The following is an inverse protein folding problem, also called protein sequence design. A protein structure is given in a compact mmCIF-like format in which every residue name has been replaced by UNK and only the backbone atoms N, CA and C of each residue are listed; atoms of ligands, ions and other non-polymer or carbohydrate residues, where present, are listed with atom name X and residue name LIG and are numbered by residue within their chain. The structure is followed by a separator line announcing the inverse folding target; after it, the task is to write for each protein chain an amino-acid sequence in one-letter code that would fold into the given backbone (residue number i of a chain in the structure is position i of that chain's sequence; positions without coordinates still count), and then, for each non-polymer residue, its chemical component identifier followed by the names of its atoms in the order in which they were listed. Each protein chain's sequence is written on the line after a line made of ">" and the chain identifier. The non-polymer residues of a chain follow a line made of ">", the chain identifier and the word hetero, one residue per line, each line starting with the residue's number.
data_IF_292545488693
#
_entry.id   IF_292545488693
#
_cell.length_a   1.000
_cell.length_b   1.000
_cell.length_c   1.000
_cell.angle_alpha   90.00
_cell.angle_beta   90.00
_cell.angle_gamma   90.00
#
_symmetry.space_group_name_H-M   'P 1'
#
loop_
_entity.id
_entity.type
_entity.pdbx_description
1 polymer ?
#
# COMPACT_ATOMS: atom_id res chain seq x y z
N UNK A 1 18.04 -7.99 17.49
CA UNK A 1 16.97 -6.50 17.15
C UNK A 1 16.48 -6.31 15.90
N UNK A 2 17.50 -5.75 14.91
CA UNK A 2 16.73 -6.10 13.39
C UNK A 2 16.32 -6.77 13.19
N UNK A 3 17.05 -8.40 13.27
CA UNK A 3 16.04 -9.27 12.93
C UNK A 3 14.19 -9.81 13.64
N UNK A 4 14.25 -9.14 14.99
CA UNK A 4 12.57 -8.97 15.28
C UNK A 4 11.98 -8.39 14.76
N UNK A 5 12.68 -6.93 14.38
CA UNK A 5 11.69 -6.13 13.63
C UNK A 5 11.24 -6.09 12.09
N UNK A 6 12.30 -6.85 11.65
CA UNK A 6 11.88 -7.67 10.12
C UNK A 6 10.83 -8.43 10.10
N UNK A 7 11.12 -9.45 10.94
CA UNK A 7 9.97 -10.62 11.18
C UNK A 7 9.22 -9.95 11.31
N UNK A 8 8.41 -8.90 12.20
CA UNK A 8 7.46 -8.23 12.54
C UNK A 8 6.70 -7.47 10.68
N UNK A 9 8.22 -6.92 10.31
CA UNK A 9 7.56 -6.31 9.15
C UNK A 9 6.98 -7.61 7.91
N UNK A 10 7.87 -8.19 8.17
CA UNK A 10 7.39 -9.57 6.33
C UNK A 10 7.14 -10.78 7.36
N UNK A 11 5.80 -10.81 8.04
CA UNK A 11 5.28 -11.91 8.75
C UNK A 11 5.07 -13.36 7.02
N UNK A 12 4.82 -14.28 8.07
CA UNK A 12 5.21 -15.38 6.34
C UNK A 12 3.94 -15.37 5.86
N UNK A 13 3.58 -15.61 4.81
CA UNK A 13 2.34 -15.47 3.84
C UNK A 13 2.14 -14.41 3.43
N UNK A 14 3.01 -12.66 3.91
CA UNK A 14 2.26 -11.44 3.71
C UNK A 14 2.93 -11.45 2.00
N UNK A 15 1.90 -10.25 1.31
CA UNK A 15 2.59 -10.31 -0.42
C UNK A 15 3.74 -9.28 0.24
N UNK A 16 4.34 -9.08 -0.48
CA UNK A 16 5.61 -8.20 -1.08
C UNK A 16 6.00 -7.65 -2.58
N UNK A 17 6.67 -6.74 -2.85
CA UNK A 17 6.70 -6.03 -4.17
C UNK A 17 8.46 -5.94 -4.00
N UNK A 18 8.61 -6.58 -4.74
CA UNK A 18 10.35 -6.25 -5.22
C UNK A 18 10.80 -4.65 -5.06
N UNK A 19 11.75 -4.13 -4.89
CA UNK A 19 12.10 -3.09 -5.57
C UNK A 19 13.85 -2.98 -5.94
N UNK A 20 14.29 -3.70 -5.80
CA UNK A 20 15.22 -3.98 -6.36
C UNK A 20 16.21 -5.05 -5.88
N UNK A 21 16.63 -5.72 -6.51
CA UNK A 21 17.87 -7.09 -6.27
C UNK A 21 18.55 -7.12 -7.53
N UNK A 22 20.16 -7.23 -7.13
CA UNK A 22 21.10 -7.18 -8.24
C UNK A 22 21.43 -8.63 -8.15
N UNK A 23 20.59 -9.47 -9.40
CA UNK A 23 21.28 -10.86 -9.50
C UNK A 23 20.79 -10.85 -10.61
N UNK A 24 21.51 -11.61 -11.69
CA UNK A 24 21.31 -11.74 -12.88
C UNK A 24 19.95 -12.69 -13.58
N UNK A 25 19.53 -13.39 -12.45
CA UNK A 25 18.01 -14.37 -12.32
C UNK A 25 17.17 -13.77 -11.57
N UNK A 26 17.07 -11.72 -10.86
CA UNK A 26 16.52 -11.63 -9.99
C UNK A 26 14.83 -11.30 -11.43
N UNK A 27 13.98 -11.21 -10.60
CA UNK A 27 12.65 -10.89 -11.07
C UNK A 27 12.52 -9.38 -11.46
N UNK A 28 11.80 -8.81 -12.46
CA UNK A 28 11.71 -6.90 -13.14
C UNK A 28 11.44 -6.66 -11.29
N UNK A 29 11.95 -5.06 -10.79
CA UNK A 29 11.49 -4.44 -9.93
C UNK A 29 9.89 -4.46 -10.30
N UNK A 30 9.39 -4.30 -9.03
CA UNK A 30 7.97 -4.44 -9.17
C UNK A 30 7.40 -5.77 -9.25
N UNK A 31 7.74 -6.86 -9.26
CA UNK A 31 7.53 -7.96 -9.00
C UNK A 31 6.63 -8.16 -8.03
N UNK A 32 5.59 -8.87 -7.96
CA UNK A 32 4.90 -9.12 -6.22
C UNK A 32 5.21 -10.63 -6.23
N UNK A 33 5.21 -11.29 -4.76
CA UNK A 33 5.43 -12.74 -4.50
C UNK A 33 5.03 -12.62 -3.33
N UNK A 34 5.02 -13.82 -2.38
CA UNK A 34 4.65 -14.13 -0.97
C UNK A 34 6.12 -14.20 -0.08
N UNK A 35 5.65 -13.72 0.97
CA UNK A 35 6.69 -13.51 1.83
C UNK A 35 6.51 -14.96 2.43
N UNK A 36 7.55 -16.06 2.40
CA UNK A 36 7.67 -16.93 3.96
C UNK A 36 8.36 -17.04 4.86
N UNK A 37 8.76 -15.57 4.98
CA UNK A 37 9.61 -15.87 6.32
C UNK A 37 10.95 -14.83 5.85
N UNK A 38 11.70 -14.38 7.19
CA UNK A 38 13.03 -13.97 7.86
C UNK A 38 13.62 -14.91 7.74
N UNK A 39 14.39 -15.26 7.24
CA UNK A 39 16.22 -16.16 7.99
C UNK A 39 17.03 -15.63 8.78
N UNK A 40 17.70 -16.71 9.76
CA UNK A 40 18.65 -15.83 10.67
C UNK A 40 19.03 -14.99 9.83
N UNK A 41 19.89 -14.77 8.83
CA UNK A 41 20.72 -13.85 8.12
C UNK A 41 20.12 -12.41 7.96
N UNK A 42 18.59 -12.30 8.16
CA UNK A 42 17.85 -11.15 7.96
C UNK A 42 17.33 -11.42 6.23
N UNK A 43 17.08 -12.20 5.41
CA UNK A 43 16.96 -12.76 4.09
C UNK A 43 15.34 -12.20 4.43
N UNK A 44 14.91 -11.75 3.97
CA UNK A 44 13.65 -12.22 2.91
C UNK A 44 13.48 -13.53 2.27
N UNK A 45 12.95 -14.22 2.55
CA UNK A 45 12.44 -15.49 1.54
C UNK A 45 11.16 -15.39 0.78
N UNK A 46 10.99 -15.78 -0.51
CA UNK A 46 10.38 -15.21 -1.54
C UNK A 46 9.89 -16.12 -2.26
N UNK A 47 8.43 -16.50 -2.59
CA UNK A 47 8.09 -16.95 -3.79
C UNK A 47 7.24 -16.12 -4.46
N UNK A 48 8.15 -15.76 -5.54
CA UNK A 48 7.75 -14.53 -6.71
C UNK A 48 6.57 -15.19 -7.41
N UNK A 49 5.63 -14.47 -7.98
CA UNK A 49 4.61 -14.34 -8.58
C UNK A 49 4.53 -15.22 -10.20
N UNK A 50 5.98 -14.28 -10.47
CA UNK A 50 6.66 -14.50 -11.74
C UNK A 50 7.65 -15.97 -12.12
N UNK A 51 7.41 -16.71 -11.24
CA UNK A 51 8.70 -17.97 -10.74
C UNK A 51 9.47 -17.67 -10.48
N UNK A 52 10.31 -18.68 -9.56
CA UNK A 52 11.00 -18.95 -8.71
C UNK A 52 11.12 -18.01 -6.94
N UNK A 53 12.00 -18.58 -6.60
CA UNK A 53 12.27 -18.29 -5.04
C UNK A 53 13.55 -17.46 -4.55
N UNK A 54 13.95 -16.59 -5.11
CA UNK A 54 15.22 -16.01 -4.86
C UNK A 54 14.91 -14.86 -3.59
N UNK A 55 15.74 -14.95 -2.37
CA UNK A 55 15.49 -14.10 -1.44
C UNK A 55 16.13 -13.15 -1.41
N UNK A 56 15.56 -12.07 -0.59
CA UNK A 56 15.71 -10.53 -1.01
C UNK A 56 16.98 -10.73 0.42
N UNK A 57 18.14 -9.99 -0.12
CA UNK A 57 19.62 -10.21 0.40
C UNK A 57 19.34 -9.14 1.31
N UNK A 58 19.39 -9.05 3.05
CA UNK A 58 19.78 -8.35 3.98
C UNK A 58 20.99 -7.26 3.27
N UNK A 59 20.71 -5.69 3.23
CA UNK A 59 21.99 -4.74 3.20
C UNK A 59 21.91 -4.80 1.68
N UNK A 60 21.30 -5.38 0.76
CA UNK A 60 21.83 -5.71 -1.13
C UNK A 60 20.94 -5.32 -1.74
N UNK A 61 19.09 -5.92 -1.57
CA UNK A 61 17.91 -6.18 -2.17
C UNK A 61 17.28 -5.49 -1.08
N UNK A 62 16.27 -5.16 -1.90
CA UNK A 62 14.94 -4.63 -1.08
C UNK A 62 13.85 -4.75 -1.71
N UNK A 63 12.88 -4.61 -0.93
CA UNK A 63 11.40 -5.04 -0.91
C UNK A 63 10.63 -4.35 0.13
N UNK A 64 9.17 -4.45 -0.44
CA UNK A 64 8.11 -3.33 0.86
C UNK A 64 6.96 -4.83 0.81
N UNK A 65 6.34 -4.66 1.89
CA UNK A 65 5.35 -5.16 2.36
C UNK A 65 3.90 -4.17 1.67
N UNK A 66 3.13 -5.15 0.84
CA UNK A 66 1.91 -5.02 0.48
C UNK A 66 1.08 -4.76 1.33
N UNK A 67 0.66 -3.99 2.00
CA UNK A 67 -0.57 -3.80 2.83
C UNK A 67 -2.43 -4.24 2.45
N UNK A 68 -2.81 -4.93 3.37
CA UNK A 68 -4.35 -5.31 3.28
C UNK A 68 -4.93 -4.02 3.02
N UNK A 69 -6.28 -4.37 2.44
CA UNK A 69 -7.57 -3.57 2.58
C UNK A 69 -7.61 -3.16 3.97
N UNK A 70 -8.11 -3.81 4.79
CA UNK A 70 -8.22 -3.99 6.11
C UNK A 70 -7.17 -2.58 6.54
N UNK A 71 -5.79 -3.23 6.35
CA UNK A 71 -4.56 -2.49 7.32
C UNK A 71 -5.07 -0.92 6.41
N UNK A 72 -4.75 -0.70 5.26
CA UNK A 72 -4.93 0.50 4.65
C UNK A 72 -6.72 1.27 5.03
N UNK A 73 -7.86 0.21 4.98
CA UNK A 73 -8.72 1.38 5.58
C UNK A 73 -8.53 2.05 7.41
N UNK A 74 -8.05 1.18 8.15
CA UNK A 74 -7.64 1.26 9.24
C UNK A 74 -6.70 2.51 9.32
N UNK A 75 -5.55 2.41 8.88
CA UNK A 75 -4.98 3.88 8.39
C UNK A 75 -5.58 5.05 8.03
N UNK A 76 -6.23 4.81 7.04
CA UNK A 76 -7.09 6.23 6.72
C UNK A 76 -7.91 6.90 7.14
N UNK A 77 -8.62 5.87 8.61
CA UNK A 77 -9.53 6.26 9.30
C UNK A 77 -8.62 7.17 10.58
N UNK A 78 -7.59 6.64 11.00
CA UNK A 78 -6.31 7.31 12.08
C UNK A 78 -5.84 8.25 11.47
N UNK A 79 -5.70 8.35 10.05
CA UNK A 79 -5.16 9.92 9.17
C UNK A 79 -6.45 10.86 9.03
N UNK A 80 -7.98 10.30 9.60
CA UNK A 80 -8.88 10.81 9.05
C UNK A 80 -8.87 12.20 9.92
N UNK A 81 -8.59 11.40 11.10
CA UNK A 81 -8.88 12.22 12.74
C UNK A 81 -8.13 12.89 13.08
N UNK A 82 -6.72 13.51 11.79
CA UNK A 82 -5.60 14.14 11.96
C UNK A 82 -5.50 15.12 10.77
N UNK A 83 -6.95 14.98 10.08
CA UNK A 83 -6.82 15.84 8.50
C UNK A 83 -6.47 17.16 9.02
N UNK A 84 -5.79 17.65 8.00
CA UNK A 84 -5.62 19.25 8.35
C UNK A 84 -6.10 20.00 7.18
N UNK A 85 -5.52 21.68 6.66
CA UNK A 85 -5.46 22.16 5.93
C UNK A 85 -4.76 21.85 4.86
N UNK A 86 -5.07 22.05 3.77
CA UNK A 86 -4.04 21.71 2.73
C UNK A 86 -3.72 20.19 2.64
N UNK A 87 -4.57 19.64 3.16
CA UNK A 87 -4.32 17.79 2.43
C UNK A 87 -4.83 18.23 1.08
N UNK A 88 -4.12 16.35 0.79
CA UNK A 88 -5.16 16.28 -0.41
C UNK A 88 -5.57 15.38 -0.61
N UNK A 89 -6.15 14.96 -1.19
CA UNK A 89 -7.45 14.58 -1.56
C UNK A 89 -6.78 12.55 -1.95
N UNK A 90 -6.81 11.91 -0.79
CA UNK A 90 -6.29 10.54 -0.44
C UNK A 90 -6.36 9.44 -1.61
N UNK A 91 -7.48 9.70 -2.29
CA UNK A 91 -7.28 8.57 -3.51
C UNK A 91 -7.56 9.17 -4.65
N UNK A 92 -7.54 10.31 -5.07
CA UNK A 92 -6.88 10.77 -6.30
C UNK A 92 -5.86 11.99 -6.41
N UNK A 93 -4.91 12.25 -5.26
CA UNK A 93 -4.41 13.62 -5.03
C UNK A 93 -4.57 14.59 -4.80
N UNK A 94 -5.80 15.03 -5.86
CA UNK A 94 -5.99 16.46 -6.22
C UNK A 94 -6.14 17.59 -4.83
N UNK A 95 -5.83 19.17 -4.53
CA UNK A 95 -5.67 19.66 -3.97
C UNK A 95 -6.82 20.07 -3.14
N UNK A 96 -8.21 19.43 -4.23
CA UNK A 96 -8.95 20.46 -3.94
C UNK A 96 -9.25 21.81 -4.53
N UNK A 97 -10.33 22.37 -4.77
CA UNK A 97 -11.00 23.72 -4.94
C UNK A 97 -12.16 23.54 -5.00
N UNK A 98 -12.21 25.03 -5.37
CA UNK A 98 -14.11 25.51 -5.16
C UNK A 98 -15.16 24.42 -5.94
N UNK A 99 -14.76 23.88 -6.91
CA UNK A 99 -15.51 23.44 -8.08
C UNK A 99 -15.71 21.76 -7.47
N UNK A 100 -14.64 21.59 -6.71
CA UNK A 100 -14.37 19.83 -6.01
C UNK A 100 -13.49 20.07 -4.65
N UNK A 101 -14.55 20.11 -3.43
CA UNK A 101 -14.05 20.42 -2.44
C UNK A 101 -13.42 19.17 -1.35
N UNK A 102 -12.82 18.72 -1.04
CA UNK A 102 -12.28 17.89 -0.18
C UNK A 102 -13.33 17.70 1.48
N UNK A 103 -14.46 17.51 0.78
CA UNK A 103 -15.37 17.85 1.68
C UNK A 103 -16.23 16.46 1.67
N UNK A 104 -16.12 15.14 0.95
CA UNK A 104 -17.07 14.11 0.85
C UNK A 104 -16.83 13.12 1.80
N UNK A 105 -17.40 12.50 2.45
CA UNK A 105 -16.86 11.36 3.75
C UNK A 105 -17.00 9.86 2.59
N UNK A 106 -15.79 9.25 2.08
CA UNK A 106 -15.23 7.92 1.48
C UNK A 106 -16.32 6.92 1.97
N UNK A 107 -16.96 6.49 0.99
CA UNK A 107 -17.25 5.01 1.50
C UNK A 107 -16.85 3.73 1.92
N UNK A 108 -16.02 3.96 1.48
CA UNK A 108 -14.57 3.04 1.45
C UNK A 108 -13.50 3.01 2.86
N UNK A 109 -13.76 4.20 3.35
CA UNK A 109 -12.68 4.05 4.48
C UNK A 109 -13.17 5.62 5.36
N UNK A 110 -12.99 5.67 6.86
CA UNK A 110 -13.53 6.70 7.81
C UNK A 110 -12.32 7.94 7.36
N UNK A 111 -12.44 8.44 6.33
CA UNK A 111 -11.80 9.75 5.83
C UNK A 111 -12.08 10.78 4.95
N UNK A 112 -12.16 11.85 4.68
CA UNK A 112 -12.91 12.68 3.80
C UNK A 112 -11.35 12.83 2.61
N UNK A 113 -12.80 12.69 1.43
CA UNK A 113 -12.19 12.81 -0.11
C UNK A 113 -12.76 13.78 -1.17
N UNK A 114 -11.98 14.48 -1.84
CA UNK A 114 -12.65 14.97 -2.73
C UNK A 114 -14.16 14.88 -3.17
N UNK A 115 -15.09 15.95 -3.63
CA UNK A 115 -16.54 15.75 -4.20
C UNK A 115 -16.46 14.95 -5.30
N UNK A 116 -15.57 14.59 -5.89
CA UNK A 116 -15.61 13.77 -7.38
C UNK A 116 -15.11 12.92 -7.26
N UNK A 117 -14.20 12.43 -6.05
CA UNK A 117 -14.07 11.15 -5.45
C UNK A 117 -15.10 10.18 -4.91
N UNK A 118 -15.66 10.98 -4.16
CA UNK A 118 -16.95 10.99 -3.41
C UNK A 118 -18.66 10.47 -4.64
N UNK A 119 -18.87 11.04 -5.81
CA UNK A 119 -19.32 10.74 -6.71
C UNK A 119 -19.07 9.33 -7.23
N UNK A 120 -17.62 9.75 -7.83
CA UNK A 120 -17.54 8.12 -8.16
C UNK A 120 -17.37 7.11 -7.58
N UNK A 121 -17.31 6.94 -6.04
CA UNK A 121 -17.86 5.75 -5.56
C UNK A 121 -19.08 5.39 -5.47
N UNK A 122 -19.97 7.31 -5.45
CA UNK A 122 -21.46 6.38 -5.68
C UNK A 122 -21.50 5.60 -6.66
N UNK A 123 -20.78 6.02 -7.74
CA UNK A 123 -21.15 4.84 -8.72
C UNK A 123 -21.00 3.91 -9.07
N UNK A 124 -19.53 3.52 -8.39
CA UNK A 124 -19.32 2.08 -8.06
C UNK A 124 -20.22 1.33 -7.09
N UNK A 125 -20.86 2.04 -5.99
CA UNK A 125 -22.17 1.32 -5.43
C UNK A 125 -23.48 1.09 -6.43
N UNK A 126 -23.46 1.99 -7.03
CA UNK A 126 -24.65 1.73 -8.04
C UNK A 126 -24.18 0.47 -9.26
N UNK A 127 -23.22 0.32 -9.32
CA UNK A 127 -22.48 -1.23 -10.32
C UNK A 127 -22.41 -0.21 -11.77
N UNK A 128 -21.89 1.40 -11.95
CA UNK A 128 -22.11 1.81 -13.31
C UNK A 128 -20.49 1.86 -13.68
N UNK A 129 -19.46 2.39 -12.27
CA UNK A 129 -18.02 2.05 -12.86
C UNK A 129 -17.71 0.91 -11.86
N UNK A 130 -16.27 0.58 -12.44
CA UNK A 130 -15.43 -0.67 -11.10
C UNK A 130 -14.95 -0.18 -10.02
N UNK A 131 -15.00 -0.40 -8.94
CA UNK A 131 -14.49 -0.32 -7.69
C UNK A 131 -13.09 -0.09 -7.79
N UNK A 132 -12.48 1.25 -7.74
CA UNK A 132 -11.29 1.17 -7.51
C UNK A 132 -11.20 0.81 -5.85
N UNK A 133 -9.71 -0.24 -5.95
CA UNK A 133 -9.36 -0.86 -4.37
C UNK A 133 -8.76 -0.12 -3.89
N UNK A 134 -8.68 0.28 -2.52
CA UNK A 134 -7.78 1.20 -1.68
C UNK A 134 -6.23 0.50 -2.04
N UNK A 135 -5.85 -0.27 -2.16
CA UNK A 135 -4.57 -0.47 -2.74
C UNK A 135 -3.78 0.25 -3.74
N UNK A 136 -5.02 1.05 -4.67
CA UNK A 136 -4.17 1.57 -5.77
C UNK A 136 -5.33 3.16 -5.44
N UNK A 137 -5.76 3.55 -4.40
CA UNK A 137 -5.28 4.93 -3.89
C UNK A 137 -4.33 5.85 -4.16
N UNK A 138 -4.55 6.93 -4.54
CA UNK A 138 -2.79 7.78 -4.47
C UNK A 138 -1.95 7.69 -3.41
N UNK A 139 -2.83 7.69 -1.93
CA UNK A 139 -2.09 8.10 -0.98
C UNK A 139 -1.04 6.96 -0.71
N UNK A 140 -1.82 5.99 -1.10
CA UNK A 140 -0.77 4.41 -0.74
C UNK A 140 -0.07 3.98 -2.14
N UNK A 141 -0.15 3.98 -3.59
CA UNK A 141 0.78 4.13 -4.30
C UNK A 141 1.84 5.33 -4.22
N UNK A 142 1.35 6.12 -3.66
CA UNK A 142 2.61 7.39 -3.48
C UNK A 142 3.88 7.13 -2.74
N UNK A 143 3.33 6.59 -1.24
CA UNK A 143 4.44 6.18 -0.57
C UNK A 143 4.04 5.53 0.33
N UNK A 144 3.52 4.39 0.55
CA UNK A 144 2.82 3.85 1.61
C UNK A 144 3.84 2.55 1.70
N UNK A 145 4.33 1.75 2.67
CA UNK A 145 5.46 1.45 2.87
C UNK A 145 4.69 -0.22 3.70
N UNK A 146 3.42 -0.03 4.00
CA UNK A 146 3.18 -0.97 5.04
C UNK A 146 3.30 -0.41 6.36
N UNK A 147 4.46 0.10 6.79
CA UNK A 147 4.53 0.66 8.41
C UNK A 147 3.62 2.32 8.49
N UNK A 148 3.07 2.82 7.61
CA UNK A 148 2.18 3.82 7.10
C UNK A 148 1.79 4.07 8.35
N UNK A 149 0.84 3.06 9.21
CA UNK A 149 -0.31 2.97 10.96
C UNK A 149 0.59 4.32 11.68
N UNK A 150 1.92 3.55 11.66
CA UNK A 150 2.66 4.90 12.95
C UNK A 150 3.18 5.64 12.15
#
# INVERSE_FOLDING_TARGET
>A
KELKKLRREFPAGCRIVLDEMDDPQAPRPGTQGVCRGVDDGGNVMASWDSGGSLSVAYGADTCHRVASEAEIKESLAWLGKRAHRGARCPRCGTRGDAGNRLLALSRRADITVCEDCGMLEGLEDAGILERLPLTEWWIVKKGWSGSFLR
#
